data_IF_210984499026
#
_entry.id   IF_210984499026
#
_cell.length_a   1.000
_cell.length_b   1.000
_cell.length_c   1.000
_cell.angle_alpha   90.00
_cell.angle_beta   90.00
_cell.angle_gamma   90.00
#
_symmetry.space_group_name_H-M   'P 1'
#
loop_
_entity.id
_entity.type
_entity.pdbx_description
1 polymer ?
#
# COMPACT_ATOMS: atom_id res chain seq x y z
N UNK A 1 6.49 13.41 7.98
CA UNK A 1 6.52 13.34 9.51
C UNK A 1 8.20 12.79 9.72
N UNK A 2 8.62 12.08 9.55
CA UNK A 2 9.44 11.46 9.45
C UNK A 2 11.06 12.36 9.27
N UNK A 3 11.14 13.28 7.91
CA UNK A 3 11.75 13.85 7.71
C UNK A 3 12.17 15.03 8.57
N UNK A 4 10.96 15.37 9.41
CA UNK A 4 11.53 16.47 10.10
C UNK A 4 12.03 16.22 11.90
N UNK A 5 12.65 14.94 11.90
CA UNK A 5 13.02 14.40 13.31
C UNK A 5 14.28 14.04 12.72
N UNK A 6 15.10 14.14 11.44
CA UNK A 6 16.04 13.64 10.89
C UNK A 6 17.24 14.76 10.25
N UNK A 7 18.14 14.77 10.87
CA UNK A 7 19.10 15.97 10.53
C UNK A 7 19.24 16.16 9.53
N UNK A 8 19.88 17.33 8.54
CA UNK A 8 19.98 17.36 6.78
C UNK A 8 20.65 16.50 6.83
N UNK A 9 21.71 16.90 7.32
CA UNK A 9 23.28 15.63 6.70
C UNK A 9 22.66 13.82 6.53
N UNK A 10 21.63 13.64 7.56
CA UNK A 10 21.06 12.35 7.76
C UNK A 10 19.91 12.05 6.31
N UNK A 11 19.31 12.94 6.20
CA UNK A 11 18.65 13.12 4.94
C UNK A 11 18.73 12.94 3.99
N UNK A 12 20.41 13.39 3.66
CA UNK A 12 21.24 13.29 2.38
C UNK A 12 22.04 11.83 2.95
N UNK A 13 21.57 11.00 3.32
CA UNK A 13 22.27 9.93 3.51
C UNK A 13 21.47 8.62 3.45
N UNK A 14 19.82 9.07 4.05
CA UNK A 14 19.27 7.85 4.16
C UNK A 14 18.69 7.08 2.39
N UNK A 15 18.98 5.89 2.56
CA UNK A 15 18.16 4.93 1.71
C UNK A 15 16.69 4.53 2.15
N UNK A 16 15.64 4.86 1.46
CA UNK A 16 14.52 4.45 1.72
C UNK A 16 14.03 3.10 0.80
N UNK A 17 13.20 2.36 1.12
CA UNK A 17 12.46 1.22 0.88
C UNK A 17 11.27 1.45 0.64
N UNK A 18 10.12 1.81 -0.48
CA UNK A 18 8.96 1.13 -0.43
C UNK A 18 8.31 0.62 -1.01
N UNK A 19 7.70 -0.76 -0.61
CA UNK A 19 6.84 -2.12 -1.03
C UNK A 19 5.98 -1.85 -0.82
N UNK A 20 5.24 -1.52 -2.39
CA UNK A 20 3.64 -1.56 -2.58
C UNK A 20 2.77 -2.78 -2.52
N UNK A 21 1.74 -3.06 -1.78
CA UNK A 21 1.08 -4.13 -2.60
C UNK A 21 -0.51 -3.71 -2.80
N UNK A 22 -1.08 -4.40 -3.73
CA UNK A 22 -2.90 -4.08 -4.34
C UNK A 22 -3.35 -3.47 -3.33
N UNK A 23 -4.05 -2.10 -3.33
CA UNK A 23 -4.66 -1.25 -1.99
C UNK A 23 -5.72 -2.52 -2.00
N UNK A 24 -6.71 -3.09 -2.59
CA UNK A 24 -7.64 -3.94 -1.67
C UNK A 24 -7.31 -5.24 -1.28
N UNK A 25 -5.89 -5.83 -1.55
CA UNK A 25 -5.56 -6.43 -0.87
C UNK A 25 -4.94 -6.54 0.35
N UNK A 26 -4.26 -4.87 0.45
CA UNK A 26 -3.83 -4.30 1.65
C UNK A 26 -4.42 -3.87 2.67
N UNK A 27 -5.75 -3.64 2.47
CA UNK A 27 -6.94 -3.83 3.07
C UNK A 27 -7.38 -4.59 3.90
N UNK A 28 -8.00 -5.37 2.82
CA UNK A 28 -8.43 -7.17 3.69
C UNK A 28 -7.08 -7.56 4.63
N UNK A 29 -5.87 -7.62 3.89
CA UNK A 29 -4.53 -7.37 5.27
C UNK A 29 -4.40 -6.73 6.17
N UNK A 30 -5.49 -5.55 6.51
CA UNK A 30 -4.97 -4.59 7.47
C UNK A 30 -6.12 -4.91 8.50
N UNK A 31 -7.03 -5.20 7.66
CA UNK A 31 -9.01 -5.37 8.53
C UNK A 31 -9.05 -6.92 9.36
N UNK A 32 -7.74 -7.46 8.29
CA UNK A 32 -7.72 -9.19 9.38
C UNK A 32 -6.69 -9.00 10.31
N UNK A 33 -5.71 -8.24 10.45
CA UNK A 33 -4.37 -8.01 11.04
C UNK A 33 -5.36 -7.51 12.08
N UNK A 34 -6.17 -6.23 12.14
CA UNK A 34 -6.66 -5.77 13.35
C UNK A 34 -7.78 -6.67 13.99
N UNK A 35 -8.33 -7.23 13.19
CA UNK A 35 -9.68 -8.27 13.70
C UNK A 35 -8.61 -9.46 14.56
N UNK A 36 -7.85 -9.90 14.17
CA UNK A 36 -6.57 -11.37 15.21
C UNK A 36 -6.21 -10.41 16.01
N UNK A 37 -5.46 -8.84 15.66
CA UNK A 37 -5.08 -8.39 16.77
C UNK A 37 -5.88 -8.03 18.12
N UNK A 38 -7.12 -8.02 17.93
CA UNK A 38 -8.37 -7.29 18.79
C UNK A 38 -7.72 -5.57 19.07
N UNK A 39 -7.01 -5.27 18.58
CA UNK A 39 -6.17 -3.81 18.51
C UNK A 39 -7.15 -3.01 17.42
N UNK A 40 -7.69 -2.00 17.61
CA UNK A 40 -8.19 -0.76 16.48
C UNK A 40 -6.64 -0.15 16.36
N UNK A 41 -6.30 -0.58 15.30
CA UNK A 41 -5.39 0.90 14.60
C UNK A 41 -6.57 2.19 14.15
N UNK A 42 -6.80 2.92 15.98
CA UNK A 42 -7.64 3.65 16.21
C UNK A 42 -6.95 5.30 15.29
N UNK A 43 -6.35 5.30 14.19
CA UNK A 43 -6.08 6.38 13.26
C UNK A 43 -7.14 6.14 12.29
N UNK A 44 -7.90 5.07 12.37
CA UNK A 44 -9.82 5.28 11.18
C UNK A 44 -10.06 6.42 11.70
N UNK A 45 -11.37 6.91 10.88
CA UNK A 45 -12.55 7.24 11.24
C UNK A 45 -12.85 6.31 12.25
N UNK A 46 -13.37 7.12 13.54
CA UNK A 46 -14.22 6.40 15.00
C UNK A 46 -15.36 5.84 14.44
N UNK A 47 -15.71 6.22 13.38
CA UNK A 47 -16.77 5.46 12.57
C UNK A 47 -16.65 3.81 11.58
N UNK A 48 -15.29 3.75 11.10
CA UNK A 48 -15.51 2.27 10.54
C UNK A 48 -14.52 1.84 10.84
N UNK A 49 -14.31 1.02 12.26
CA UNK A 49 -13.78 0.45 12.94
C UNK A 49 -13.61 -1.18 12.50
N UNK A 50 -12.50 -2.13 11.97
CA UNK A 50 -12.85 -3.35 11.64
C UNK A 50 -12.91 -4.28 13.09
N UNK A 51 -12.66 -3.44 14.35
CA UNK A 51 -12.77 -3.72 15.74
C UNK A 51 -14.48 -4.04 15.71
N UNK A 52 -15.09 -3.17 15.51
CA UNK A 52 -16.60 -2.90 15.83
C UNK A 52 -17.36 -3.97 14.54
N UNK A 53 -16.89 -3.70 13.46
CA UNK A 53 -17.91 -4.21 12.54
C UNK A 53 -17.65 -5.83 11.70
N UNK A 54 -19.08 -6.36 11.47
CA UNK A 54 -18.99 -8.06 11.35
C UNK A 54 -18.34 -8.51 10.68
N UNK A 55 -17.75 -7.69 9.12
CA UNK A 55 -17.10 -8.21 8.25
C UNK A 55 -16.53 -7.30 7.82
N UNK A 56 -15.91 -7.47 6.17
CA UNK A 56 -14.87 -6.75 5.97
C UNK A 56 -15.94 -5.89 4.62
N UNK A 57 -16.47 -6.47 4.44
CA UNK A 57 -17.55 -5.70 3.35
C UNK A 57 -18.58 -4.53 4.32
N UNK A 58 -18.74 -5.14 5.44
CA UNK A 58 -19.49 -3.69 6.09
C UNK A 58 -18.53 -2.48 6.70
N UNK A 59 -16.89 -3.30 7.36
CA UNK A 59 -15.88 -1.94 7.44
C UNK A 59 -15.52 -1.30 6.13
N UNK A 60 -15.19 -1.72 4.54
CA UNK A 60 -15.11 -0.93 3.32
C UNK A 60 -16.37 -0.16 2.93
N UNK A 61 -17.77 -1.12 3.13
CA UNK A 61 -18.65 -0.13 2.84
C UNK A 61 -18.63 1.06 3.79
N UNK A 62 -18.22 1.05 4.80
CA UNK A 62 -18.25 2.57 5.63
C UNK A 62 -17.00 3.57 5.04
N UNK A 63 -16.50 3.00 4.34
CA UNK A 63 -15.20 3.43 4.36
C UNK A 63 -15.64 4.40 2.91
N UNK A 64 -16.07 3.96 1.93
CA UNK A 64 -17.19 3.94 0.51
C UNK A 64 -17.91 5.22 0.79
N UNK A 65 -18.54 5.37 1.70
CA UNK A 65 -19.95 5.61 2.06
C UNK A 65 -18.76 6.85 2.12
N UNK A 66 -17.93 7.25 3.28
CA UNK A 66 -17.49 8.52 4.23
C UNK A 66 -16.32 8.51 2.77
N UNK A 67 -15.72 8.12 2.10
CA UNK A 67 -15.03 8.41 1.01
C UNK A 67 -15.91 9.26 0.10
N UNK A 68 -17.17 8.80 -0.22
CA UNK A 68 -18.40 9.41 -1.31
C UNK A 68 -18.98 11.06 -0.98
N UNK A 69 -18.71 11.56 0.54
CA UNK A 69 -18.83 12.72 0.96
C UNK A 69 -18.10 13.76 1.14
N UNK A 70 -16.61 13.15 0.85
CA UNK A 70 -15.49 14.33 0.28
C UNK A 70 -15.71 14.82 -0.79
N UNK A 71 -16.20 14.06 -2.02
CA UNK A 71 -16.02 14.94 -3.02
C UNK A 71 -14.74 15.12 -3.30
N UNK A 72 -13.76 14.15 -3.43
CA UNK A 72 -12.41 14.10 -3.37
C UNK A 72 -12.09 13.86 -5.30
N UNK A 73 -12.41 15.19 -5.91
CA UNK A 73 -12.23 14.88 -7.65
C UNK A 73 -11.04 15.42 -8.12
N UNK A 74 -9.90 15.32 -6.96
CA UNK A 74 -8.56 16.49 -7.94
C UNK A 74 -7.73 15.78 -6.65
N UNK A 75 -5.94 15.76 -6.81
CA UNK A 75 -5.16 15.59 -6.64
C UNK A 75 -4.10 16.65 -5.91
N UNK A 76 -5.12 17.59 -5.10
CA UNK A 76 -4.93 18.53 -4.54
C UNK A 76 -4.61 18.50 -3.11
N UNK A 77 -3.63 19.70 -2.49
CA UNK A 77 -3.68 19.10 -0.99
C UNK A 77 -4.49 19.42 0.14
N UNK A 78 -5.36 20.14 -0.11
CA UNK A 78 -7.19 20.29 0.27
C UNK A 78 -7.93 18.89 0.07
N UNK A 79 -7.62 18.18 -0.79
CA UNK A 79 -8.54 17.12 -1.43
C UNK A 79 -7.50 16.24 -0.31
N UNK A 80 -6.40 15.84 -0.48
CA UNK A 80 -5.18 15.03 0.34
C UNK A 80 -5.58 14.99 1.59
N UNK A 81 -5.18 16.25 2.46
CA UNK A 81 -6.30 16.80 3.89
C UNK A 81 -6.90 16.08 4.10
N UNK A 82 -7.89 16.13 3.37
CA UNK A 82 -9.95 15.66 3.98
C UNK A 82 -10.16 14.25 3.51
N UNK A 83 -8.77 13.57 2.54
CA UNK A 83 -9.33 12.27 2.67
C UNK A 83 -8.44 11.63 3.89
N UNK A 84 -7.24 12.63 4.10
CA UNK A 84 -6.41 11.72 5.61
C UNK A 84 -7.26 12.03 6.73
N UNK A 85 -7.87 13.02 7.17
CA UNK A 85 -8.46 13.28 8.32
C UNK A 85 -9.99 12.56 8.03
N UNK A 86 -10.75 12.07 7.24
CA UNK A 86 -12.05 11.36 7.30
C UNK A 86 -11.66 9.91 7.02
N UNK A 87 -11.12 9.58 5.84
CA UNK A 87 -10.80 7.88 6.04
C UNK A 87 -9.73 7.24 7.19
N UNK A 88 -9.19 8.19 7.49
CA UNK A 88 -7.95 7.70 8.85
C UNK A 88 -6.96 6.53 8.07
N UNK A 89 -6.42 5.53 8.73
CA UNK A 89 -5.56 4.71 8.56
C UNK A 89 -6.26 3.57 7.09
N UNK A 90 -7.43 3.51 7.21
CA UNK A 90 -7.58 2.51 6.25
C UNK A 90 -6.89 3.03 4.60
N UNK A 91 -8.21 3.62 3.43
CA UNK A 91 -8.57 3.72 2.11
C UNK A 91 -7.35 4.73 1.90
N UNK A 92 -6.70 5.54 2.69
CA UNK A 92 -5.79 6.86 2.68
C UNK A 92 -4.27 6.16 2.66
N UNK A 93 -3.87 4.51 3.01
CA UNK A 93 -2.96 4.08 3.20
C UNK A 93 -2.56 3.63 1.86
N UNK A 94 -3.55 3.04 0.85
CA UNK A 94 -3.50 2.37 -0.36
C UNK A 94 -3.45 3.75 -1.47
N UNK A 95 -3.42 4.70 -1.05
CA UNK A 95 -3.47 5.76 -2.37
C UNK A 95 -2.23 6.29 -2.12
N UNK A 96 -1.05 5.14 -2.73
CA UNK A 96 0.48 5.68 -2.55
C UNK A 96 0.94 6.52 -3.45
N UNK A 97 0.61 7.43 -4.03
CA UNK A 97 0.90 8.27 -5.47
C UNK A 97 1.17 9.53 -4.27
N UNK A 98 0.40 9.71 -2.99
CA UNK A 98 -0.09 10.69 -2.05
C UNK A 98 1.20 10.72 -1.20
N UNK A 99 1.34 9.40 -0.52
CA UNK A 99 2.45 9.22 0.47
C UNK A 99 4.36 9.42 -0.15
N UNK A 100 4.26 9.04 -1.80
CA UNK A 100 5.25 9.05 -2.13
C UNK A 100 5.76 10.27 -2.62
N UNK A 101 4.42 11.46 -3.10
CA UNK A 101 4.56 12.72 -3.13
C UNK A 101 5.41 13.55 -1.98
N UNK A 102 4.71 13.20 -0.78
CA UNK A 102 5.05 13.79 0.64
C UNK A 102 6.50 13.26 0.93
N UNK A 103 7.46 12.07 0.36
CA UNK A 103 8.29 11.68 0.87
C UNK A 103 8.95 12.42 0.15
N UNK A 104 8.94 12.89 -1.59
CA UNK A 104 9.78 13.41 -2.81
C UNK A 104 9.92 14.89 -2.27
N UNK A 105 9.28 15.64 -1.20
CA UNK A 105 9.59 17.21 -0.53
C UNK A 105 10.76 17.14 -0.08
N UNK A 106 11.32 15.73 0.52
CA UNK A 106 12.45 15.82 1.95
C UNK A 106 13.91 14.77 1.76
N UNK A 107 12.82 14.00 -0.12
CA UNK A 107 13.80 12.90 -0.06
C UNK A 107 14.51 12.95 -1.85
N UNK A 108 15.78 13.02 -1.86
CA UNK A 108 15.74 12.96 -3.58
C UNK A 108 14.94 11.35 -4.47
N UNK A 109 14.08 11.18 -5.60
CA UNK A 109 13.81 10.58 -5.62
C UNK A 109 14.81 9.18 -6.14
N UNK A 110 16.01 9.63 -6.55
CA UNK A 110 17.15 8.56 -6.36
C UNK A 110 17.57 7.75 -5.84
N UNK A 111 16.60 8.01 -4.29
CA UNK A 111 17.09 7.75 -2.89
C UNK A 111 15.93 7.10 -2.18
N UNK A 112 14.43 7.20 -3.27
CA UNK A 112 13.46 5.97 -2.80
C UNK A 112 13.43 5.05 -3.84
N UNK A 113 13.65 4.29 -3.26
CA UNK A 113 13.25 2.55 -4.06
C UNK A 113 11.53 2.30 -4.27
N UNK A 114 11.20 1.99 -5.11
CA UNK A 114 9.71 1.74 -5.57
C UNK A 114 9.58 0.59 -5.63
N UNK A 115 9.11 -0.39 -5.04
CA UNK A 115 8.62 -2.31 -5.86
C UNK A 115 7.50 -2.36 -5.55
N UNK A 116 6.42 -3.48 -6.03
CA UNK A 116 5.42 -4.36 -5.89
C UNK A 116 6.00 -5.32 -4.98
N UNK A 117 5.21 -5.76 -4.25
CA UNK A 117 5.01 -6.82 -2.70
C UNK A 117 5.04 -8.35 -3.95
N UNK A 118 4.27 -8.12 -5.13
CA UNK A 118 4.36 -9.20 -5.81
C UNK A 118 5.24 -9.52 -6.83
N UNK A 119 6.41 -8.54 -6.62
CA UNK A 119 7.76 -9.29 -6.86
C UNK A 119 8.87 -9.22 -6.17
N UNK A 120 8.36 -9.60 -4.57
CA UNK A 120 9.11 -10.02 -3.72
C UNK A 120 8.88 -11.80 -3.67
N UNK A 121 9.44 -11.76 -4.52
CA UNK A 121 9.46 -13.66 -4.75
C UNK A 121 11.54 -13.72 -3.81
N UNK A 122 11.29 -14.88 -3.64
CA UNK A 122 13.05 -14.86 -3.61
C UNK A 122 13.78 -15.43 -4.25
N UNK A 123 13.32 -14.30 -5.51
CA UNK A 123 14.52 -14.57 -6.55
C UNK A 123 15.55 -13.70 -6.47
N UNK A 124 16.81 -14.36 -7.01
CA UNK A 124 18.12 -13.74 -6.77
C UNK A 124 18.57 -12.45 -7.55
N UNK A 125 17.43 -11.73 -8.23
CA UNK A 125 17.51 -10.50 -8.86
C UNK A 125 17.19 -9.65 -8.09
N UNK A 126 15.59 -9.46 -7.56
CA UNK A 126 15.45 -8.58 -6.20
C UNK A 126 16.14 -8.46 -5.41
N UNK A 127 16.51 -9.41 -4.60
CA UNK A 127 17.61 -9.54 -3.23
C UNK A 127 19.06 -8.37 -3.94
N UNK A 128 19.09 -8.93 -5.04
CA UNK A 128 20.58 -8.12 -5.72
C UNK A 128 20.43 -7.01 -5.83
N UNK A 129 19.17 -6.37 -6.44
CA UNK A 129 18.89 -4.86 -7.09
C UNK A 129 18.44 -3.70 -5.94
N UNK A 130 18.02 -4.62 -4.53
CA UNK A 130 17.87 -3.97 -3.59
C UNK A 130 19.38 -3.98 -2.41
N UNK A 131 20.07 -4.53 -3.28
CA UNK A 131 21.80 -4.77 -2.15
C UNK A 131 22.89 -4.10 -3.01
N UNK A 132 22.26 -3.77 -4.06
CA UNK A 132 23.08 -2.65 -4.85
C UNK A 132 22.38 -1.45 -4.93
N UNK A 133 20.94 -0.90 -4.50
CA UNK A 133 20.86 0.14 -4.61
C UNK A 133 21.26 0.29 -2.66
N UNK A 134 21.35 -0.60 -1.94
CA UNK A 134 21.63 -0.29 -0.43
C UNK A 134 23.42 -0.32 -0.47
N UNK A 135 24.24 0.09 -1.41
CA UNK A 135 25.72 -0.10 -1.78
C UNK A 135 25.85 -1.29 -0.84
N UNK A 136 25.45 -2.61 -1.01
CA UNK A 136 26.13 -4.14 0.09
C UNK A 136 26.54 -4.53 -0.90
N UNK A 137 27.14 -4.33 -2.53
CA UNK A 137 27.55 -5.35 -3.43
C UNK A 137 28.92 -5.03 -3.04
N UNK A 138 30.10 -6.56 -3.44
CA UNK A 138 28.84 -7.86 -3.98
C UNK A 138 28.44 -8.36 -2.34
N UNK A 139 27.07 -8.35 -2.80
CA UNK A 139 26.00 -9.13 -1.90
C UNK A 139 26.08 -10.69 -2.00
N UNK A 140 26.72 -11.53 -1.97
CA UNK A 140 26.94 -13.10 -1.37
C UNK A 140 26.31 -13.53 -0.11
N UNK A 141 24.99 -13.94 -0.99
CA UNK A 141 24.01 -14.69 -0.08
C UNK A 141 23.12 -15.44 -0.88
N UNK A 142 23.14 -16.78 -0.69
CA UNK A 142 22.01 -17.77 -0.94
C UNK A 142 20.94 -16.82 0.34
N UNK A 143 20.04 -16.34 -0.03
CA UNK A 143 19.16 -16.00 0.85
C UNK A 143 17.39 -16.91 1.22
N UNK A 144 17.98 -17.82 1.57
CA UNK A 144 17.17 -19.37 1.99
C UNK A 144 16.51 -18.29 3.62
N UNK A 145 14.60 -18.37 2.90
CA UNK A 145 13.79 -18.28 4.22
C UNK A 145 13.73 -19.77 4.52
N UNK A 146 14.18 -20.09 5.70
CA UNK A 146 14.23 -21.21 6.53
C UNK A 146 12.86 -21.75 6.75
N UNK A 147 11.96 -20.50 6.91
CA UNK A 147 10.39 -20.92 7.54
C UNK A 147 9.40 -20.21 6.63
N UNK A 148 8.50 -20.99 6.29
CA UNK A 148 7.31 -20.67 5.65
C UNK A 148 6.19 -20.29 6.88
N UNK A 149 5.81 -18.79 6.76
CA UNK A 149 4.52 -18.45 7.74
C UNK A 149 3.21 -18.97 7.15
N UNK A 150 3.20 -20.73 7.60
CA UNK A 150 1.88 -20.90 7.81
C UNK A 150 0.98 -20.80 8.37
N UNK A 151 1.14 -19.93 9.61
CA UNK A 151 -0.40 -19.17 10.43
C UNK A 151 -1.62 -18.79 9.84
N UNK A 152 -2.48 -19.56 10.51
CA UNK A 152 -3.67 -19.46 9.55
C UNK A 152 -4.43 -19.50 10.74
N UNK A 153 -5.71 -18.32 10.61
CA UNK A 153 -6.42 -17.54 11.50
C UNK A 153 -7.97 -17.82 10.76
N UNK A 154 -8.43 -18.37 11.83
CA UNK A 154 -9.79 -19.43 11.27
C UNK A 154 -11.07 -17.88 11.13
N UNK A 155 -11.30 -16.75 11.66
CA UNK A 155 -11.63 -15.94 11.04
C UNK A 155 -11.02 -14.67 10.41
N UNK A 156 -10.14 -14.95 9.27
CA UNK A 156 -9.78 -14.00 8.30
C UNK A 156 -10.47 -14.49 7.27
N UNK A 157 -11.08 -13.34 7.01
CA UNK A 157 -11.82 -12.84 5.70
C UNK A 157 -10.99 -13.46 4.24
N UNK A 158 -10.95 -14.50 3.47
CA UNK A 158 -10.33 -14.23 2.04
C UNK A 158 -10.84 -13.95 1.16
N UNK A 159 -12.70 -13.83 0.76
CA UNK A 159 -13.25 -13.46 0.29
C UNK A 159 -13.63 -11.76 -0.04
N UNK A 160 -13.87 -11.37 -1.01
CA UNK A 160 -14.73 -10.30 -1.11
C UNK A 160 -15.77 -10.08 -2.05
N UNK A 161 -16.94 -8.99 -1.77
CA UNK A 161 -18.00 -9.34 -2.68
C UNK A 161 -17.19 -9.24 -3.93
N UNK A 162 -18.06 -9.15 -5.38
CA UNK A 162 -17.61 -8.16 -6.60
C UNK A 162 -18.40 -6.70 -6.17
N UNK A 163 -19.15 -6.44 -5.70
CA UNK A 163 -20.21 -5.01 -5.32
C UNK A 163 -18.81 -4.10 -4.58
N UNK A 164 -18.94 -4.78 -3.29
CA UNK A 164 -17.17 -3.55 -2.63
C UNK A 164 -15.52 -3.77 -3.15
N UNK A 165 -15.30 -4.89 -4.33
CA UNK A 165 -14.42 -5.08 -5.37
C UNK A 165 -14.58 -3.85 -5.90
N UNK A 166 -15.79 -3.33 -7.16
CA UNK A 166 -16.05 -2.79 -8.05
C UNK A 166 -15.52 -1.11 -7.44
N UNK A 167 -16.54 -1.03 -5.89
CA UNK A 167 -16.40 0.22 -5.48
C UNK A 167 -15.25 0.84 -5.09
N UNK A 168 -14.49 -0.05 -4.45
CA UNK A 168 -12.71 0.31 -3.96
C UNK A 168 -12.25 0.41 -5.28
N UNK A 169 -12.60 -0.66 -6.10
CA UNK A 169 -11.63 -0.15 -7.08
C UNK A 169 -12.02 1.27 -8.01
N UNK A 170 -13.19 2.14 -7.69
CA UNK A 170 -13.38 3.03 -8.56
C UNK A 170 -12.31 3.87 -7.86
N UNK A 171 -12.45 3.66 -6.85
CA UNK A 171 -11.98 4.53 -5.25
C UNK A 171 -9.95 4.80 -5.43
N UNK A 172 -10.15 3.57 -5.53
CA UNK A 172 -8.26 3.32 -5.95
C UNK A 172 -7.53 3.63 -7.61
N UNK A 173 -8.27 3.43 -8.79
CA UNK A 173 -7.95 3.07 -9.65
C UNK A 173 -7.74 5.29 -10.15
N UNK A 174 -7.85 6.14 -10.12
CA UNK A 174 -7.35 7.22 -10.47
C UNK A 174 -5.90 7.52 -9.79
N UNK A 175 -6.10 7.23 -8.36
CA UNK A 175 -4.90 7.28 -7.60
C UNK A 175 -3.55 5.93 -8.11
N UNK A 176 -4.02 5.27 -8.76
CA UNK A 176 -3.10 4.05 -9.09
C UNK A 176 -2.92 4.72 -10.53
N UNK A 177 -3.31 5.09 -11.36
CA UNK A 177 -2.80 5.72 -12.70
C UNK A 177 -2.04 6.65 -12.52
N UNK A 178 -2.12 7.51 -11.85
CA UNK A 178 -1.30 8.92 -11.32
C UNK A 178 0.06 7.93 -10.95
N UNK A 179 -0.26 6.98 -10.08
CA UNK A 179 1.02 6.04 -9.43
C UNK A 179 1.95 5.86 -10.28
N UNK A 180 0.85 5.19 -11.94
CA UNK A 180 1.89 4.67 -12.48
C UNK A 180 2.73 5.31 -13.65
N UNK A 181 2.21 6.27 -14.03
CA UNK A 181 2.11 7.60 -14.61
C UNK A 181 3.48 8.47 -14.18
N UNK A 182 3.59 8.57 -12.72
CA UNK A 182 4.94 9.13 -11.87
C UNK A 182 6.44 8.32 -11.74
N UNK A 183 5.83 7.13 -11.58
CA UNK A 183 6.62 5.80 -11.48
C UNK A 183 7.74 5.76 -12.83
N UNK A 184 6.60 5.95 -14.32
CA UNK A 184 7.49 5.81 -15.10
C UNK A 184 7.72 7.03 -15.97
N UNK A 185 7.63 8.51 -15.69
CA UNK A 185 8.01 9.51 -15.84
C UNK A 185 9.14 9.86 -15.30
N UNK A 186 9.49 9.44 -13.62
CA UNK A 186 10.71 8.91 -12.66
C UNK A 186 11.66 8.32 -13.30
N UNK A 187 11.49 7.41 -14.25
CA UNK A 187 12.37 6.16 -14.44
C UNK A 187 12.55 6.48 -16.34
N UNK A 188 12.13 7.23 -16.69
CA UNK A 188 12.32 7.70 -18.30
C UNK A 188 13.56 8.70 -17.98
N UNK A 189 13.15 9.88 -17.38
CA UNK A 189 14.10 10.61 -16.72
C UNK A 189 14.84 10.28 -16.03
N UNK A 190 15.24 9.42 -15.87
CA UNK A 190 16.22 8.53 -14.95
C UNK A 190 16.51 9.27 -13.47
N UNK A 191 15.41 9.91 -12.86
CA UNK A 191 15.30 10.35 -11.59
C UNK A 191 15.21 8.99 -10.27
N UNK A 192 14.78 7.93 -10.99
CA UNK A 192 14.42 6.90 -9.80
C UNK A 192 15.71 6.55 -9.60
N UNK A 193 16.18 5.63 -8.81
CA UNK A 193 17.32 4.27 -8.49
C UNK A 193 17.52 3.42 -10.11
N UNK A 194 18.87 3.20 -10.35
CA UNK A 194 19.03 2.74 -11.54
C UNK A 194 18.90 1.08 -11.53
N UNK A 195 18.84 0.80 -10.42
CA UNK A 195 18.28 -0.58 -9.82
C UNK A 195 17.03 -1.38 -9.61
N UNK A 196 15.99 0.15 -9.90
CA UNK A 196 14.67 0.23 -9.22
C UNK A 196 13.75 -0.53 -10.49
N UNK A 197 13.11 -2.12 -10.68
CA UNK A 197 12.74 -2.53 -11.67
C UNK A 197 11.59 -1.64 -11.72
N UNK A 198 11.04 -1.69 -13.38
CA UNK A 198 9.59 -1.18 -13.70
C UNK A 198 8.62 -1.71 -12.81
N UNK A 199 7.64 -0.87 -12.31
CA UNK A 199 6.49 -1.22 -11.74
C UNK A 199 5.23 -1.66 -12.34
N UNK A 200 4.44 -3.09 -11.87
CA UNK A 200 3.92 -3.35 -12.81
C UNK A 200 2.41 -2.71 -12.62
N UNK A 201 1.43 -2.70 -13.27
CA UNK A 201 -0.36 -2.66 -13.03
C UNK A 201 -0.47 -3.24 -11.94
N UNK A 202 -1.33 -3.04 -10.75
CA UNK A 202 -1.33 -3.96 -9.77
C UNK A 202 -2.60 -4.81 -10.10
N UNK A 203 -2.56 -6.36 -10.21
CA UNK A 203 -3.42 -7.01 -10.49
C UNK A 203 -5.16 -7.22 -9.55
N UNK A 204 -6.33 -7.04 -10.71
CA UNK A 204 -7.35 -6.90 -9.59
C UNK A 204 -7.78 -7.64 -8.78
N UNK A 205 -8.21 -7.33 -7.66
CA UNK A 205 -8.08 -8.31 -6.40
C UNK A 205 -9.74 -9.33 -6.63
N UNK A 206 -9.61 -10.53 -6.25
CA UNK A 206 -10.26 -11.76 -7.08
C UNK A 206 -11.67 -11.43 -6.30
N UNK A 207 -13.25 -11.46 -6.39
CA UNK A 207 -14.09 -11.87 -5.48
C UNK A 207 -14.65 -13.01 -6.07
N UNK A 208 -16.22 -12.63 -5.41
CA UNK A 208 -17.11 -13.70 -5.63
C UNK A 208 -18.81 -13.00 -5.60
N UNK A 209 -19.46 -13.36 -6.29
CA UNK A 209 -20.94 -12.70 -6.57
C UNK A 209 -21.74 -12.84 -5.13
N UNK A 210 -22.54 -11.60 -5.20
CA UNK A 210 -23.33 -11.50 -3.75
C UNK A 210 -23.57 -12.63 -4.09
N UNK A 211 -23.93 -13.03 -2.59
CA UNK A 211 -24.91 -14.01 -1.75
C UNK A 211 -24.49 -15.16 -1.67
N UNK A 212 -22.84 -15.32 -1.92
CA UNK A 212 -22.62 -16.63 -2.58
C UNK A 212 -21.37 -17.02 -0.94
N UNK A 213 -22.19 -17.50 -0.13
CA UNK A 213 -21.08 -17.85 1.30
C UNK A 213 -20.16 -18.41 0.75
N UNK A 214 -18.72 -18.41 1.01
CA UNK A 214 -17.96 -19.30 1.31
C UNK A 214 -17.90 -20.25 2.09
N UNK A 215 -19.19 -21.45 2.24
CA UNK A 215 -18.78 -22.45 2.85
C UNK A 215 -17.43 -23.30 3.32
N UNK A 216 -16.58 -23.07 4.39
CA UNK A 216 -15.59 -23.52 4.20
C UNK A 216 -15.18 -24.78 4.40
#
# INVERSE_FOLDING_TARGET
>A
MVARFMPTGVRNAVKLIAVLREPIARELSLFNHERWSGFDWSGGSSTCSASKLPSFEAYAGCQVAIYGTLNATQNDDDTQRKIYQNLGFGLWKGMYIIHLATWRRSFDRNRVFVMSYDNLKPEDKMATDIAKFLDLYPFNRSVWFPVRNDHTFAAKQRTITCAIRDDLQAIFQPWNDLLYKKLQEDQDGRTAPQTEPPFPDFRLHPCVPNGSSSSS
#
